data_IF_073256497316
#
_entry.id   IF_073256497316
#
_cell.length_a   1.000
_cell.length_b   1.000
_cell.length_c   1.000
_cell.angle_alpha   90.00
_cell.angle_beta   90.00
_cell.angle_gamma   90.00
#
_symmetry.space_group_name_H-M   'P 1'
#
loop_
_entity.id
_entity.type
_entity.pdbx_description
1 polymer ?
#
# COMPACT_ATOMS: atom_id res chain seq x y z
N UNK A 1 25.67 -19.53 13.26
CA UNK A 1 25.47 -19.09 12.00
C UNK A 1 24.51 -19.13 11.25
N UNK A 2 23.14 -18.27 11.34
CA UNK A 2 21.67 -18.27 11.06
C UNK A 2 21.99 -17.76 9.55
N UNK A 3 21.32 -18.75 8.55
CA UNK A 3 21.52 -17.99 7.22
C UNK A 3 20.95 -16.90 7.17
N UNK A 4 21.85 -16.01 6.10
CA UNK A 4 21.36 -14.74 6.16
C UNK A 4 21.00 -14.64 4.79
N UNK A 5 19.81 -14.85 3.95
CA UNK A 5 18.91 -15.16 2.84
C UNK A 5 17.99 -14.09 2.73
N UNK A 6 18.18 -13.13 2.45
CA UNK A 6 17.23 -12.04 2.33
C UNK A 6 16.14 -12.47 1.01
N UNK A 7 14.97 -12.92 1.33
CA UNK A 7 13.94 -13.28 0.96
C UNK A 7 13.15 -12.03 -0.40
N UNK A 8 12.99 -12.45 -1.23
CA UNK A 8 12.38 -11.58 -2.06
C UNK A 8 11.30 -12.11 -3.06
N UNK A 9 10.32 -11.00 -2.42
CA UNK A 9 8.75 -11.38 -2.51
C UNK A 9 8.38 -9.84 -3.83
N UNK A 10 8.08 -10.51 -4.97
CA UNK A 10 7.13 -9.61 -6.23
C UNK A 10 8.31 -8.96 -6.29
N UNK A 11 9.81 -8.97 -6.59
CA UNK A 11 10.64 -8.11 -6.82
C UNK A 11 11.48 -7.78 -5.55
N UNK A 12 10.45 -7.45 -4.30
CA UNK A 12 10.84 -6.31 -3.09
C UNK A 12 11.58 -7.75 -1.97
N UNK A 13 12.81 -6.58 -2.56
CA UNK A 13 14.01 -7.45 -0.60
C UNK A 13 13.26 -7.40 0.27
N UNK A 14 13.54 -8.23 1.16
CA UNK A 14 13.22 -8.16 2.35
C UNK A 14 14.35 -8.50 3.53
N UNK A 15 14.78 -7.65 4.46
CA UNK A 15 15.54 -8.20 5.19
C UNK A 15 16.10 -9.38 5.91
N UNK A 16 17.20 -9.49 6.94
CA UNK A 16 16.74 -10.97 7.87
C UNK A 16 16.10 -10.71 8.93
N UNK A 17 15.38 -11.42 9.92
CA UNK A 17 14.46 -11.09 10.78
C UNK A 17 15.28 -10.50 11.76
N UNK A 18 14.24 -9.66 12.53
CA UNK A 18 14.58 -8.83 13.75
C UNK A 18 14.51 -9.29 14.92
N UNK A 19 13.19 -10.27 14.36
CA UNK A 19 12.48 -10.36 15.66
C UNK A 19 11.07 -9.74 16.56
N UNK A 20 11.34 -8.30 15.87
CA UNK A 20 10.39 -7.45 16.36
C UNK A 20 8.85 -7.19 16.09
N UNK A 21 7.30 -7.63 16.59
CA UNK A 21 6.31 -7.85 16.00
C UNK A 21 6.12 -5.74 16.43
N UNK A 22 5.21 -5.46 15.11
CA UNK A 22 4.68 -4.67 14.58
C UNK A 22 3.13 -4.20 14.19
N UNK A 23 1.94 -3.59 15.27
CA UNK A 23 1.05 -3.34 15.09
C UNK A 23 0.40 -2.15 14.54
N UNK A 24 0.09 -1.93 13.53
CA UNK A 24 -0.61 -0.93 12.56
C UNK A 24 -2.19 -0.82 12.78
N UNK A 25 -2.26 0.30 13.33
CA UNK A 25 -3.51 0.90 13.74
C UNK A 25 -3.97 1.82 12.58
N UNK A 26 -4.60 1.35 11.58
CA UNK A 26 -5.13 2.15 10.53
C UNK A 26 -4.74 1.83 9.00
N UNK A 27 -5.73 1.89 8.22
CA UNK A 27 -5.17 1.39 6.89
C UNK A 27 -4.92 2.63 5.54
N UNK A 28 -4.73 3.72 6.34
CA UNK A 28 -4.49 4.93 5.62
C UNK A 28 -3.43 4.96 4.98
N UNK A 29 -2.77 6.06 4.08
CA UNK A 29 -1.66 6.10 3.81
C UNK A 29 -0.48 5.87 4.26
N UNK A 30 -0.28 7.09 6.00
CA UNK A 30 0.71 6.56 6.77
C UNK A 30 0.62 4.79 7.36
N UNK A 31 -0.38 4.35 7.81
CA UNK A 31 -0.44 3.07 7.97
C UNK A 31 0.11 1.67 7.20
N UNK A 32 -0.25 1.58 5.56
CA UNK A 32 0.22 1.12 4.91
C UNK A 32 1.49 1.13 4.30
N UNK A 33 2.11 2.20 4.20
CA UNK A 33 3.64 2.49 3.91
C UNK A 33 4.05 1.93 5.56
N UNK A 34 3.92 2.80 6.44
CA UNK A 34 4.50 1.82 7.63
C UNK A 34 4.41 0.08 7.53
N UNK A 35 3.61 -0.42 7.43
CA UNK A 35 3.17 -1.76 7.60
C UNK A 35 4.12 -2.53 6.30
N UNK A 36 4.29 -2.21 5.10
CA UNK A 36 4.97 -2.29 4.09
C UNK A 36 6.43 -2.15 4.26
N UNK A 37 7.05 -0.97 4.62
CA UNK A 37 7.97 -0.31 4.91
C UNK A 37 8.64 -1.53 6.60
N UNK A 38 8.01 -1.59 7.37
CA UNK A 38 8.08 -2.90 8.36
C UNK A 38 8.43 -4.34 7.92
N UNK A 39 7.61 -4.10 7.04
CA UNK A 39 7.33 -5.86 6.43
C UNK A 39 9.24 -6.17 5.75
N UNK A 40 9.43 -4.82 4.78
CA UNK A 40 10.31 -5.02 4.01
C UNK A 40 12.35 -4.78 5.37
N UNK A 41 11.85 -4.49 6.31
CA UNK A 41 12.63 -4.24 7.38
C UNK A 41 12.65 -5.26 8.12
N UNK A 42 11.97 -6.93 7.67
CA UNK A 42 11.89 -8.32 8.40
C UNK A 42 11.24 -8.40 9.78
N UNK A 43 10.51 -7.41 10.00
CA UNK A 43 9.28 -7.27 11.01
C UNK A 43 7.98 -8.27 10.94
N UNK A 44 7.66 -8.75 11.85
CA UNK A 44 5.98 -9.44 12.05
C UNK A 44 5.21 -8.24 12.02
N UNK A 45 4.24 -8.07 11.11
CA UNK A 45 3.69 -6.64 10.70
C UNK A 45 2.51 -7.05 10.91
N UNK A 46 1.01 -6.66 11.73
CA UNK A 46 -0.24 -6.90 11.09
C UNK A 46 -0.67 -5.40 11.09
N UNK A 47 -1.57 -5.29 10.50
CA UNK A 47 -2.41 -3.61 10.27
C UNK A 47 -4.01 -4.31 10.82
N UNK A 48 -4.61 -3.10 11.54
CA UNK A 48 -5.86 -3.15 11.54
C UNK A 48 -6.50 -2.20 11.24
N UNK A 49 -7.80 -1.85 10.79
CA UNK A 49 -8.69 -1.01 10.38
C UNK A 49 -10.40 -0.82 11.17
N UNK A 50 -10.44 0.08 11.62
CA UNK A 50 -11.82 0.60 12.05
C UNK A 50 -12.93 -0.34 11.03
N UNK A 51 -12.50 0.76 9.56
CA UNK A 51 -13.81 0.14 8.42
C UNK A 51 -13.63 -1.10 8.51
N UNK A 52 -14.89 -1.21 7.49
CA UNK A 52 -15.19 -2.58 6.98
C UNK A 52 -13.92 -2.71 5.86
N UNK A 53 -14.15 -1.86 5.09
CA UNK A 53 -13.59 -2.10 3.62
C UNK A 53 -12.67 -0.55 3.86
N UNK A 54 -11.72 -1.08 2.82
CA UNK A 54 -11.20 0.34 1.94
C UNK A 54 -12.30 1.00 1.36
N UNK A 55 -12.66 2.13 1.85
CA UNK A 55 -13.54 3.05 1.41
C UNK A 55 -13.54 3.41 -0.62
N UNK A 56 -14.87 2.64 -0.82
CA UNK A 56 -14.95 2.63 -2.05
C UNK A 56 -15.11 4.43 -2.77
N UNK A 57 -15.43 5.33 -2.49
CA UNK A 57 -15.23 6.59 -2.30
C UNK A 57 -15.17 6.81 -3.61
N UNK A 58 -15.64 6.87 -5.14
CA UNK A 58 -14.72 7.24 -6.33
C UNK A 58 -14.91 8.95 -6.35
N UNK A 59 -13.34 9.64 -6.93
CA UNK A 59 -13.42 11.09 -6.59
C UNK A 59 -13.33 11.42 -8.52
N UNK A 60 -14.40 11.76 -8.45
CA UNK A 60 -14.92 12.47 -10.16
C UNK A 60 -14.07 14.15 -10.23
N UNK A 61 -13.50 14.24 -10.55
CA UNK A 61 -13.16 15.84 -11.35
C UNK A 61 -14.05 16.37 -12.32
N UNK A 62 -15.13 16.90 -12.08
CA UNK A 62 -16.17 17.65 -12.81
C UNK A 62 -15.90 18.61 -13.41
N UNK A 63 -16.18 19.47 -14.22
CA UNK A 63 -16.38 20.64 -14.64
C UNK A 63 -17.47 21.23 -14.18
N UNK A 64 -17.84 22.35 -14.43
CA UNK A 64 -19.24 23.35 -13.69
C UNK A 64 -20.82 22.26 -14.44
N UNK A 65 -20.64 22.03 -15.53
CA UNK A 65 -21.20 21.14 -16.18
C UNK A 65 -21.69 19.76 -16.10
N UNK A 66 -21.06 19.32 -14.79
CA UNK A 66 -21.22 17.83 -14.38
C UNK A 66 -20.23 16.78 -15.34
N UNK A 67 -19.48 17.59 -16.73
CA UNK A 67 -18.56 16.42 -17.47
C UNK A 67 -17.49 16.65 -16.46
N UNK A 68 -16.89 14.99 -16.85
CA UNK A 68 -15.53 14.89 -16.20
C UNK A 68 -14.44 15.78 -16.94
N UNK A 69 -14.15 16.50 -15.48
CA UNK A 69 -12.74 17.11 -16.65
C UNK A 69 -11.38 16.92 -16.58
N UNK A 70 -11.17 15.58 -16.39
CA UNK A 70 -9.89 14.66 -16.57
C UNK A 70 -10.42 13.14 -16.98
N UNK A 71 -10.16 12.78 -17.29
CA UNK A 71 -10.86 11.23 -18.12
C UNK A 71 -10.31 10.69 -16.86
N UNK A 72 -10.88 9.02 -16.28
CA UNK A 72 -10.03 7.92 -15.35
C UNK A 72 -8.47 7.63 -15.77
N UNK A 73 -7.73 7.81 -15.39
CA UNK A 73 -6.54 7.43 -15.84
C UNK A 73 -6.21 6.26 -14.91
N UNK A 74 -5.45 5.09 -15.40
CA UNK A 74 -5.26 4.21 -14.73
C UNK A 74 -3.41 4.25 -14.39
N UNK A 75 -3.37 4.27 -13.25
CA UNK A 75 -1.70 4.05 -12.92
C UNK A 75 -0.67 3.21 -13.67
N UNK A 76 0.47 3.91 -13.92
CA UNK A 76 1.33 3.89 -15.01
C UNK A 76 2.11 2.35 -14.53
N UNK A 77 1.95 1.98 -13.26
CA UNK A 77 2.64 0.86 -12.75
C UNK A 77 1.65 -0.63 -13.33
N UNK A 78 0.43 -0.29 -13.44
CA UNK A 78 -0.76 -1.46 -14.33
C UNK A 78 0.01 -1.39 -15.23
N UNK A 79 0.58 -0.78 -16.60
CA UNK A 79 0.75 -1.02 -17.76
C UNK A 79 1.87 -2.10 -17.84
N UNK A 80 1.57 -2.74 -18.69
CA UNK A 80 1.99 -3.88 -19.36
C UNK A 80 3.54 -3.72 -19.62
N UNK A 81 4.68 -4.17 -19.09
CA UNK A 81 6.05 -3.97 -19.03
C UNK A 81 6.49 -2.97 -17.83
N UNK A 82 5.32 -2.36 -17.04
CA UNK A 82 6.04 -1.70 -16.18
C UNK A 82 6.58 -2.28 -14.46
N UNK A 83 7.95 -1.47 -14.44
CA UNK A 83 8.49 -2.53 -13.45
C UNK A 83 7.47 -2.35 -11.92
N UNK A 84 7.05 -3.95 -11.71
CA UNK A 84 6.15 -3.33 -10.30
C UNK A 84 6.47 -3.57 -8.89
N UNK A 85 7.68 -2.61 -8.97
CA UNK A 85 8.50 -2.41 -7.40
C UNK A 85 8.14 -0.75 -6.81
N UNK A 86 7.45 -1.01 -6.18
CA UNK A 86 6.94 0.20 -5.31
C UNK A 86 8.28 1.11 -5.24
N UNK A 87 8.45 2.34 -5.95
CA UNK A 87 9.75 3.42 -5.09
C UNK A 87 10.97 2.89 -5.86
N UNK A 88 11.36 2.97 -6.53
CA UNK A 88 12.56 4.04 -7.54
C UNK A 88 12.91 3.46 -8.84
N UNK A 89 13.55 4.44 -9.50
CA UNK A 89 13.11 6.25 -9.26
C UNK A 89 12.09 6.37 -9.97
N UNK A 90 10.33 6.39 -9.03
CA UNK A 90 9.35 6.58 -9.43
C UNK A 90 8.92 7.94 -9.94
N UNK A 91 9.05 8.13 -11.37
CA UNK A 91 9.29 9.92 -12.72
C UNK A 91 7.54 9.47 -12.21
N UNK A 92 6.86 9.90 -11.31
CA UNK A 92 5.65 10.03 -11.13
C UNK A 92 4.95 11.61 -10.45
N UNK A 93 5.09 12.60 -11.95
CA UNK A 93 4.44 14.07 -11.50
C UNK A 93 2.84 13.98 -11.70
N UNK A 94 2.05 13.34 -10.80
CA UNK A 94 0.75 14.14 -10.70
C UNK A 94 0.12 14.17 -9.85
N UNK A 95 -1.62 14.24 -10.10
CA UNK A 95 -2.36 15.12 -8.82
C UNK A 95 -3.07 13.45 -8.89
N UNK A 96 -2.72 13.05 -7.37
CA UNK A 96 -3.34 11.74 -7.00
C UNK A 96 -4.27 11.46 -6.25
N UNK A 97 -5.71 11.44 -6.05
CA UNK A 97 -6.33 11.14 -5.07
C UNK A 97 -5.60 10.25 -3.89
N UNK A 98 -5.96 10.61 -2.46
CA UNK A 98 -5.58 9.94 -1.45
C UNK A 98 -5.57 8.81 -1.64
N UNK A 99 -7.15 8.26 -1.99
CA UNK A 99 -7.37 7.13 -2.31
C UNK A 99 -7.17 5.93 -2.99
N UNK A 100 -6.78 6.65 -4.50
CA UNK A 100 -6.07 5.85 -5.58
C UNK A 100 -4.91 5.02 -4.84
N UNK A 101 -4.02 6.44 -3.90
CA UNK A 101 -2.51 5.83 -3.56
C UNK A 101 -2.84 4.99 -2.73
N UNK A 102 -3.87 4.86 -1.63
CA UNK A 102 -4.12 4.05 -0.80
C UNK A 102 -4.66 2.67 -1.16
N UNK A 103 -5.27 2.85 -2.04
CA UNK A 103 -5.43 1.51 -2.80
C UNK A 103 -4.00 1.12 -3.42
N UNK A 104 -3.58 1.55 -4.01
CA UNK A 104 -1.92 1.02 -4.93
C UNK A 104 -1.14 0.34 -3.26
N UNK A 105 -1.08 0.78 -2.37
CA UNK A 105 -0.59 0.45 -0.98
C UNK A 105 -1.51 -0.82 -0.36
N UNK A 106 -2.53 -0.63 -0.48
CA UNK A 106 -3.44 -1.96 0.34
C UNK A 106 -3.02 -3.34 -0.64
N UNK A 107 -3.47 -2.92 -2.24
CA UNK A 107 -2.92 -4.22 -3.23
C UNK A 107 -1.56 -4.98 -3.11
N UNK A 108 -0.50 -4.05 -2.86
CA UNK A 108 0.71 -3.85 -2.40
C UNK A 108 0.98 -4.52 -1.18
N UNK A 109 0.45 -4.40 -0.40
CA UNK A 109 0.96 -5.13 0.63
C UNK A 109 0.02 -6.57 1.04
N UNK A 110 -1.04 -6.69 0.36
CA UNK A 110 -1.82 -7.92 -0.08
C UNK A 110 -0.50 -8.98 -0.79
N UNK A 111 -0.03 -8.32 -2.19
CA UNK A 111 0.88 -9.28 -2.61
C UNK A 111 1.98 -9.55 -2.14
N UNK A 112 2.66 -8.80 -1.19
CA UNK A 112 3.53 -9.06 -0.63
C UNK A 112 3.24 -9.89 0.84
N UNK A 113 1.70 -10.47 1.32
CA UNK A 113 1.29 -10.93 2.30
C UNK A 113 1.24 -10.55 3.46
N UNK A 114 1.20 -9.01 3.70
CA UNK A 114 0.70 -8.45 4.99
C UNK A 114 -0.45 -8.42 5.17
N UNK A 115 -0.85 -8.82 6.70
CA UNK A 115 -2.01 -9.07 6.74
C UNK A 115 -2.81 -8.17 7.07
N UNK A 116 -3.68 -7.61 6.91
CA UNK A 116 -4.86 -6.87 7.19
C UNK A 116 -6.17 -7.14 7.52
N UNK A 117 -6.36 -6.75 8.93
CA UNK A 117 -7.66 -7.10 9.34
C UNK A 117 -8.68 -5.58 9.46
N UNK A 118 -9.60 -6.18 8.89
CA UNK A 118 -10.87 -4.90 8.66
C UNK A 118 -12.12 -5.09 9.91
N UNK A 119 -12.83 -3.64 10.11
CA UNK A 119 -14.20 -3.98 11.24
C UNK A 119 -13.35 -4.20 12.51
N UNK A 120 -11.55 -3.67 13.00
CA UNK A 120 -11.52 -3.61 14.24
C UNK A 120 -11.18 -2.67 14.63
N UNK A 121 -11.90 -2.56 15.50
CA UNK A 121 -11.15 -0.62 16.72
C UNK A 121 -10.31 -0.65 17.72
N UNK A 122 -9.04 0.03 17.93
CA UNK A 122 -8.11 -0.37 18.66
C UNK A 122 -8.76 0.74 19.39
N UNK A 123 -8.94 -0.01 20.90
CA UNK A 123 -9.45 0.42 21.93
C UNK A 123 -8.66 0.92 23.30
N UNK A 124 -8.62 1.39 23.93
CA UNK A 124 -7.15 1.63 24.81
C UNK A 124 -7.72 1.20 26.07
#
# INVERSE_FOLDING_TARGET
>A
MTSTTSNVVDGVVRSPPTGIKVLSVGDGLAGLCMGIESWRKCHDVEIIERSTSIVPSKVHVCLQNGSLAIPKREFEWNLDGSTKHAAWPLKVSGCFFRRDVALMFFVHAQRLGVPITFGVGAIK
#
